data_IF_407404625508
#
_entry.id   IF_407404625508
#
_cell.length_a   1.000
_cell.length_b   1.000
_cell.length_c   1.000
_cell.angle_alpha   90.00
_cell.angle_beta   90.00
_cell.angle_gamma   90.00
#
_symmetry.space_group_name_H-M   'P 1'
#
loop_
_entity.id
_entity.type
_entity.pdbx_description
1 polymer ?
#
# COMPACT_ATOMS: atom_id res chain seq x y z
N UNK A 1 -3.15 20.47 -31.82
CA UNK A 1 -3.62 19.60 -30.76
C UNK A 1 -1.89 19.65 -30.43
N UNK A 2 -2.42 20.45 -28.85
CA UNK A 2 -0.87 20.06 -28.25
C UNK A 2 -0.77 18.55 -27.39
N UNK A 3 0.02 18.13 -27.51
CA UNK A 3 0.52 17.24 -26.95
C UNK A 3 0.97 17.05 -25.37
N UNK A 4 -0.29 16.51 -24.92
CA UNK A 4 -0.18 16.75 -23.14
C UNK A 4 0.24 15.24 -22.78
N UNK A 5 1.27 15.25 -22.65
CA UNK A 5 1.85 14.65 -21.47
C UNK A 5 1.39 14.56 -20.29
N UNK A 6 1.00 13.86 -19.58
CA UNK A 6 0.33 12.88 -18.80
C UNK A 6 1.67 12.86 -17.48
N UNK A 7 2.05 13.19 -16.62
CA UNK A 7 2.89 13.06 -15.79
C UNK A 7 2.26 11.44 -14.82
N UNK A 8 1.29 11.44 -14.73
CA UNK A 8 0.64 10.15 -14.22
C UNK A 8 0.20 8.97 -15.06
N UNK A 9 0.94 8.95 -16.26
CA UNK A 9 0.83 7.82 -17.45
C UNK A 9 1.48 6.52 -17.23
N UNK A 10 2.64 6.95 -16.54
CA UNK A 10 4.08 5.70 -16.03
C UNK A 10 3.28 5.30 -14.44
N UNK A 11 3.09 5.92 -13.96
CA UNK A 11 2.22 5.32 -12.45
C UNK A 11 1.01 4.24 -12.71
N UNK A 12 0.56 3.35 -12.56
CA UNK A 12 -0.25 2.48 -12.38
C UNK A 12 -1.26 3.16 -11.46
N UNK A 13 -2.25 3.96 -11.27
CA UNK A 13 -3.00 3.85 -10.05
C UNK A 13 -3.90 3.06 -9.73
N UNK A 14 -3.82 1.76 -10.38
CA UNK A 14 -4.18 0.51 -10.12
C UNK A 14 -3.36 -0.37 -8.96
N UNK A 15 -2.30 0.20 -8.91
CA UNK A 15 -1.39 -0.33 -7.68
C UNK A 15 -1.86 -1.03 -7.03
N UNK A 16 -2.08 -2.36 -6.26
CA UNK A 16 -2.31 -3.27 -5.33
C UNK A 16 -3.25 -2.38 -3.98
N UNK A 17 -4.29 -2.27 -3.94
CA UNK A 17 -4.94 -1.57 -3.22
C UNK A 17 -5.39 -2.12 -2.07
N UNK A 18 -4.24 -3.55 -1.66
CA UNK A 18 -4.33 -4.30 -0.46
C UNK A 18 -2.90 -4.80 0.11
N UNK A 19 -3.29 -4.28 1.44
CA UNK A 19 -1.51 -4.78 2.10
C UNK A 19 -2.12 -6.12 2.98
N UNK A 20 -1.56 -6.78 2.98
CA UNK A 20 -1.34 -8.07 3.91
C UNK A 20 -0.97 -7.75 5.65
N UNK A 21 -1.47 -8.43 6.28
CA UNK A 21 -0.97 -7.84 7.71
C UNK A 21 0.45 -8.80 8.07
N UNK A 22 1.44 -8.21 8.33
CA UNK A 22 2.49 -8.49 8.65
C UNK A 22 2.65 -9.61 10.10
N UNK A 23 1.88 -9.68 10.51
CA UNK A 23 1.83 -10.53 11.88
C UNK A 23 0.51 -11.72 11.46
N UNK A 24 -0.62 -11.64 10.68
CA UNK A 24 -1.57 -12.67 10.42
C UNK A 24 -2.07 -12.85 9.52
N UNK A 25 -1.64 -12.02 8.17
CA UNK A 25 -1.93 -12.46 6.39
C UNK A 25 -3.46 -11.44 6.35
N UNK A 26 -3.76 -11.05 7.47
CA UNK A 26 -5.15 -10.81 7.11
C UNK A 26 -5.22 -9.21 6.30
N UNK A 27 -6.55 -8.32 6.14
CA UNK A 27 -6.41 -7.30 5.63
C UNK A 27 -6.16 -5.78 6.40
N UNK A 28 -5.11 -5.30 5.88
CA UNK A 28 -4.42 -3.72 6.43
C UNK A 28 -5.57 -3.14 6.11
N UNK A 29 -5.93 -1.73 7.00
CA UNK A 29 -6.81 -0.62 6.15
C UNK A 29 -5.35 0.54 7.32
N UNK A 30 -5.74 1.18 6.23
CA UNK A 30 -5.09 2.66 6.26
C UNK A 30 -5.42 3.85 6.97
N UNK A 31 -5.09 4.70 7.94
CA UNK A 31 -5.83 5.49 8.03
C UNK A 31 -4.60 6.61 7.19
N UNK A 32 -4.98 6.98 6.45
CA UNK A 32 -3.91 8.07 5.98
C UNK A 32 -3.58 8.92 6.03
N UNK A 33 -4.31 10.19 7.46
CA UNK A 33 -4.04 11.50 7.87
C UNK A 33 -2.52 10.51 9.27
N UNK A 34 -2.76 10.12 9.21
CA UNK A 34 -1.92 9.60 10.30
C UNK A 34 -0.47 8.43 9.84
N UNK A 35 -0.84 8.35 8.30
CA UNK A 35 0.57 7.27 8.29
C UNK A 35 0.28 5.96 8.34
N UNK A 36 -0.53 5.57 9.04
CA UNK A 36 -0.55 3.83 9.88
C UNK A 36 -1.48 3.10 8.93
N UNK A 37 -1.69 1.75 9.70
CA UNK A 37 -2.30 0.78 9.17
C UNK A 37 -2.57 -0.09 10.07
N UNK A 38 -4.03 -0.30 10.35
CA UNK A 38 -4.35 -1.00 11.51
C UNK A 38 -5.15 -2.78 10.67
N UNK A 39 -4.31 -3.84 11.41
CA UNK A 39 -5.25 -4.89 10.78
C UNK A 39 -6.51 -5.58 11.14
N UNK A 40 -7.44 -5.96 10.34
CA UNK A 40 -8.98 -6.37 10.60
C UNK A 40 -9.34 -7.09 11.82
N UNK A 41 -8.89 -7.75 11.56
CA UNK A 41 -8.33 -9.38 12.33
C UNK A 41 -7.49 -9.30 13.63
N UNK A 42 -6.11 -8.69 13.41
CA UNK A 42 -5.92 -8.92 15.10
C UNK A 42 -4.79 -7.75 15.90
N UNK A 43 -5.98 -6.71 14.58
CA UNK A 43 -5.57 -5.02 15.83
C UNK A 43 -4.49 -4.56 15.55
N UNK A 44 -3.50 -5.04 15.11
CA UNK A 44 -2.31 -4.66 15.14
C UNK A 44 -2.17 -3.89 14.63
N UNK A 45 -0.98 -2.54 14.41
CA UNK A 45 -0.86 -1.66 14.19
C UNK A 45 0.56 -1.00 13.53
N UNK A 46 0.82 -1.17 12.05
CA UNK A 46 1.63 -0.90 11.45
C UNK A 46 2.12 0.75 11.02
N UNK A 47 3.24 1.12 10.60
CA UNK A 47 3.75 2.44 9.88
C UNK A 47 2.96 2.01 8.52
N UNK A 48 2.83 3.23 7.38
CA UNK A 48 2.50 2.99 6.13
C UNK A 48 3.68 2.35 5.26
N UNK A 49 4.47 3.07 5.80
CA UNK A 49 6.46 2.85 5.17
C UNK A 49 6.62 1.03 5.54
N UNK A 50 6.43 1.05 6.70
CA UNK A 50 6.39 -0.68 6.79
C UNK A 50 5.98 -1.56 5.89
N UNK A 51 4.55 -1.01 5.87
CA UNK A 51 3.97 -2.17 5.34
C UNK A 51 4.23 -1.74 3.47
N UNK A 52 4.68 -1.04 3.30
CA UNK A 52 5.13 -0.40 1.58
C UNK A 52 6.34 -1.13 1.48
N UNK A 53 7.41 -1.02 2.11
CA UNK A 53 8.71 -1.76 2.04
C UNK A 53 8.70 -3.15 2.07
N UNK A 54 7.85 -3.34 3.15
CA UNK A 54 7.68 -5.58 3.12
C UNK A 54 6.79 -5.78 1.90
N UNK A 55 5.90 -4.92 1.06
CA UNK A 55 5.07 -5.41 0.14
C UNK A 55 6.31 -5.65 -1.53
N UNK A 56 7.16 -4.27 -1.23
CA UNK A 56 7.99 -4.18 -2.38
C UNK A 56 8.61 -5.77 -2.71
N UNK A 57 9.33 -6.13 -1.27
CA UNK A 57 10.31 -7.08 -1.31
C UNK A 57 9.14 -8.51 -1.99
N UNK A 58 8.04 -8.48 -1.14
CA UNK A 58 7.49 -9.91 -2.04
C UNK A 58 6.96 -9.51 -3.18
N UNK A 59 7.14 -8.77 -4.24
CA UNK A 59 6.72 -8.63 -5.68
C UNK A 59 7.59 -9.06 -6.79
N UNK A 60 8.87 -9.04 -6.07
CA UNK A 60 10.04 -9.98 -6.86
C UNK A 60 10.57 -10.84 -7.41
N UNK A 61 9.18 -12.10 -7.02
CA UNK A 61 8.99 -13.41 -7.05
C UNK A 61 8.26 -13.65 -8.63
#
# INVERSE_FOLDING_TARGET
MADFENPYVDEDPFVRAHFDCLNCGGKLWEYAIQRQMVCEDCSDVFSSEEVFEASVESAAD
#
